data_IF_308965360052
#
_entry.id   IF_308965360052
#
_cell.length_a   1.000
_cell.length_b   1.000
_cell.length_c   1.000
_cell.angle_alpha   90.00
_cell.angle_beta   90.00
_cell.angle_gamma   90.00
#
_symmetry.space_group_name_H-M   'P 1'
#
loop_
_entity.id
_entity.type
_entity.pdbx_description
1 polymer ?
#
# COMPACT_ATOMS: atom_id res chain seq x y z
N UNK A 1 -7.59 -22.14 23.32
CA UNK A 1 -8.56 -20.83 22.93
C UNK A 1 -7.34 -20.00 22.51
N UNK A 2 -7.03 -19.87 21.02
CA UNK A 2 -6.28 -18.90 20.13
C UNK A 2 -6.33 -17.98 20.57
N UNK A 3 -5.33 -17.17 21.04
CA UNK A 3 -5.30 -15.54 21.41
C UNK A 3 -6.00 -14.82 20.02
N UNK A 4 -7.02 -14.04 19.97
CA UNK A 4 -7.03 -13.06 18.33
C UNK A 4 -5.86 -12.34 18.02
N UNK A 5 -5.89 -12.83 16.37
CA UNK A 5 -4.49 -12.08 16.23
C UNK A 5 -4.31 -10.51 16.14
N UNK A 6 -3.60 -9.94 17.14
CA UNK A 6 -3.49 -8.44 17.22
C UNK A 6 -2.40 -8.20 16.20
N UNK A 7 -2.59 -7.39 15.40
CA UNK A 7 -2.05 -6.77 14.29
C UNK A 7 -1.73 -5.21 15.15
N UNK A 8 -0.55 -4.63 14.96
CA UNK A 8 0.24 -3.32 15.16
C UNK A 8 -0.58 -2.62 14.23
N UNK A 9 -1.80 -2.03 14.15
CA UNK A 9 -2.50 -1.27 13.73
C UNK A 9 -1.69 0.53 13.31
N UNK A 10 -1.22 1.05 14.27
CA UNK A 10 -0.46 1.98 14.21
C UNK A 10 0.97 1.88 13.47
N UNK A 11 2.12 0.68 13.61
CA UNK A 11 2.83 0.70 13.03
C UNK A 11 2.59 -0.01 11.49
N UNK A 12 1.64 -0.49 10.80
CA UNK A 12 0.95 -0.95 9.69
C UNK A 12 0.61 0.41 9.08
N UNK A 13 -0.09 1.38 9.62
CA UNK A 13 -0.68 3.05 8.97
C UNK A 13 0.47 3.57 9.29
N UNK A 14 1.48 3.84 9.84
CA UNK A 14 3.42 4.51 9.41
C UNK A 14 3.54 4.21 8.10
N UNK A 15 3.17 3.16 7.08
CA UNK A 15 3.82 2.34 5.94
C UNK A 15 2.73 3.22 4.90
N UNK A 16 1.90 4.02 5.40
CA UNK A 16 1.08 4.88 4.35
C UNK A 16 1.03 6.28 4.37
N UNK A 17 0.54 6.50 3.39
CA UNK A 17 -0.01 7.63 3.09
C UNK A 17 -1.47 8.16 2.57
N UNK A 18 -2.30 8.84 2.33
CA UNK A 18 -2.82 8.97 1.23
C UNK A 18 -4.54 9.27 1.62
N UNK A 19 -5.27 8.87 0.66
CA UNK A 19 -6.12 7.93 0.57
C UNK A 19 -6.31 6.52 0.76
N UNK A 20 -5.08 5.72 0.45
CA UNK A 20 -4.86 4.50 0.55
C UNK A 20 -4.65 3.98 1.97
N UNK A 21 -3.87 4.71 2.88
CA UNK A 21 -3.87 4.88 4.53
C UNK A 21 -5.35 4.34 4.69
N UNK A 22 -6.46 5.50 4.52
CA UNK A 22 -7.49 5.70 4.59
C UNK A 22 -8.41 4.40 4.55
N UNK A 23 -7.67 4.36 2.96
CA UNK A 23 -8.65 3.26 2.95
C UNK A 23 -8.39 1.73 3.44
N UNK A 24 -6.78 1.62 3.49
CA UNK A 24 -6.37 0.15 4.45
C UNK A 24 -7.04 0.19 5.68
N UNK A 25 -7.22 1.40 6.72
CA UNK A 25 -7.84 1.14 8.19
C UNK A 25 -9.40 1.14 8.12
N UNK A 26 -10.21 1.60 6.55
CA UNK A 26 -11.28 0.92 6.76
C UNK A 26 -11.43 -0.63 6.38
N UNK A 27 -10.65 -1.21 5.84
CA UNK A 27 -10.87 -2.06 5.27
C UNK A 27 -10.38 -3.00 7.04
N UNK A 28 -8.91 -2.73 7.40
CA UNK A 28 -8.91 -3.39 8.46
C UNK A 28 -10.48 -3.70 9.88
N UNK A 29 -10.63 -2.24 9.88
CA UNK A 29 -11.81 -2.38 10.91
C UNK A 29 -13.06 -3.19 10.43
N UNK A 30 -13.51 -3.20 8.80
CA UNK A 30 -14.68 -4.22 8.54
C UNK A 30 -14.09 -5.60 8.54
N UNK A 31 -12.83 -5.73 8.82
CA UNK A 31 -12.76 -7.06 8.40
C UNK A 31 -12.65 -7.68 10.34
N UNK A 32 -11.95 -7.02 10.67
CA UNK A 32 -12.18 -7.50 12.53
C UNK A 32 -13.64 -6.93 12.87
N UNK A 33 -14.26 -6.68 12.01
CA UNK A 33 -15.98 -6.22 12.56
C UNK A 33 -16.59 -7.64 12.17
N UNK A 34 -16.08 -8.33 10.79
CA UNK A 34 -16.62 -9.12 10.26
C UNK A 34 -16.04 -10.43 10.59
N UNK A 35 -14.82 -10.67 11.36
CA UNK A 35 -14.75 -11.96 12.01
C UNK A 35 -14.24 -11.54 13.13
N UNK A 36 -15.11 -11.70 14.31
CA UNK A 36 -14.61 -11.09 15.33
C UNK A 36 -14.25 -12.51 16.58
N UNK A 37 -14.12 -13.18 16.25
CA UNK A 37 -13.60 -14.54 16.39
C UNK A 37 -12.16 -14.80 16.17
N UNK A 38 -11.41 -13.87 14.94
CA UNK A 38 -10.53 -13.93 14.64
C UNK A 38 -9.45 -12.86 15.01
N UNK A 39 -9.99 -11.53 15.48
CA UNK A 39 -9.19 -10.45 15.33
C UNK A 39 -10.32 -9.72 16.64
N UNK A 40 -9.50 -9.30 17.11
CA UNK A 40 -9.62 -8.24 18.21
C UNK A 40 -10.36 -7.01 17.86
N UNK A 41 -11.56 -6.81 18.95
CA UNK A 41 -12.45 -5.20 18.63
C UNK A 41 -11.55 -4.94 19.10
N UNK A 42 -10.28 -4.22 19.48
CA UNK A 42 -9.52 -2.93 19.90
C UNK A 42 -8.65 -2.61 18.60
N UNK A 43 -7.87 -3.54 17.90
CA UNK A 43 -7.79 -3.17 16.66
C UNK A 43 -8.61 -2.79 15.67
N UNK A 44 -10.10 -2.80 15.32
CA UNK A 44 -11.02 -2.37 14.73
C UNK A 44 -10.86 -0.76 15.23
N UNK A 45 -10.88 -0.72 16.79
CA UNK A 45 -11.46 0.51 17.17
C UNK A 45 -10.21 1.34 16.78
N UNK A 46 -9.12 0.70 17.00
CA UNK A 46 -7.71 1.45 16.79
C UNK A 46 -8.06 1.87 15.61
N UNK A 47 -8.31 0.83 14.32
CA UNK A 47 -8.11 1.67 13.21
C UNK A 47 -9.09 2.53 12.57
N UNK A 48 -10.17 2.56 13.17
CA UNK A 48 -11.25 4.00 13.05
C UNK A 48 -10.90 5.08 13.59
N UNK A 49 -10.27 4.76 14.72
CA UNK A 49 -9.75 6.73 15.41
C UNK A 49 -8.12 6.89 14.98
N UNK A 50 -7.51 6.19 14.22
CA UNK A 50 -6.69 6.17 13.26
C UNK A 50 -7.22 6.77 12.32
N UNK A 51 -8.16 6.49 11.71
CA UNK A 51 -8.48 7.25 10.43
C UNK A 51 -9.03 8.19 10.40
N UNK A 52 -10.01 8.18 11.53
CA UNK A 52 -10.65 9.72 12.19
C UNK A 52 -9.81 10.86 12.29
N UNK A 53 -8.60 10.74 13.00
CA UNK A 53 -7.90 11.67 13.33
C UNK A 53 -6.63 11.91 12.20
N UNK A 54 -6.53 10.81 10.95
CA UNK A 54 -5.86 11.25 10.12
C UNK A 54 -6.99 12.13 9.03
N UNK A 55 -7.87 12.38 9.14
CA UNK A 55 -9.25 12.79 8.17
C UNK A 55 -9.34 14.46 9.15
N UNK A 56 -8.88 14.58 10.08
CA UNK A 56 -8.91 15.70 10.66
C UNK A 56 -7.73 16.30 10.64
N UNK A 57 -6.83 15.63 10.70
CA UNK A 57 -5.26 16.75 10.55
C UNK A 57 -5.02 16.95 9.28
N UNK A 58 -5.10 16.47 8.32
CA UNK A 58 -5.26 17.01 6.95
C UNK A 58 -6.56 17.00 6.21
N UNK A 59 -6.46 18.23 5.97
CA UNK A 59 -7.78 18.71 5.21
C UNK A 59 -8.08 18.41 3.10
N UNK A 60 -6.72 17.71 2.85
CA UNK A 60 -6.75 16.86 1.40
C UNK A 60 -6.65 15.71 1.63
N UNK A 61 -6.98 15.33 2.57
CA UNK A 61 -7.39 13.59 2.71
C UNK A 61 -9.18 13.35 2.95
N UNK A 62 -9.10 15.04 3.15
CA UNK A 62 -11.10 14.77 3.48
C UNK A 62 -11.89 13.80 2.59
N UNK A 63 -12.06 13.04 2.23
CA UNK A 63 -12.99 12.20 1.52
C UNK A 63 -14.31 11.85 2.65
N UNK A 64 -15.30 13.14 2.47
CA UNK A 64 -16.39 13.09 2.97
C UNK A 64 -17.62 11.40 3.39
N UNK A 65 -17.24 11.01 2.23
CA UNK A 65 -17.79 9.60 2.41
C UNK A 65 -16.74 8.54 3.36
N UNK A 66 -15.92 8.54 3.05
CA UNK A 66 -14.74 7.76 4.13
C UNK A 66 -15.22 8.44 5.26
N UNK A 67 -15.09 9.93 5.44
CA UNK A 67 -15.48 10.35 7.35
C UNK A 67 -16.73 10.11 7.91
N UNK A 68 -17.77 9.97 6.92
CA UNK A 68 -19.21 9.48 6.95
C UNK A 68 -18.96 7.91 7.51
N UNK A 69 -18.34 6.93 6.71
CA UNK A 69 -18.35 5.72 7.33
C UNK A 69 -17.28 5.34 8.96
N UNK A 70 -16.57 6.28 8.71
CA UNK A 70 -16.19 5.79 9.88
C UNK A 70 -16.49 6.35 11.16
N UNK A 71 -16.90 7.74 10.86
CA UNK A 71 -17.76 8.07 12.03
C UNK A 71 -19.38 7.44 12.31
N UNK A 72 -19.92 6.69 11.65
CA UNK A 72 -21.29 5.85 11.62
C UNK A 72 -20.72 4.75 12.08
N UNK A 73 -19.40 3.65 11.96
CA UNK A 73 -18.59 2.41 12.55
C UNK A 73 -18.21 2.91 13.79
N UNK A 74 -17.91 3.75 14.51
CA UNK A 74 -17.33 4.19 15.60
C UNK A 74 -18.40 4.19 16.50
N UNK A 75 -19.71 4.94 15.80
CA UNK A 75 -20.82 4.70 16.39
C UNK A 75 -20.66 5.68 18.13
N UNK A 76 -20.39 6.45 18.44
CA UNK A 76 -19.94 7.32 19.99
C UNK A 76 -19.38 5.75 20.85
N UNK A 77 -18.73 4.81 20.30
CA UNK A 77 -17.72 3.84 20.63
C UNK A 77 -16.42 4.42 21.61
N UNK A 78 -16.10 5.47 20.93
CA UNK A 78 -14.99 6.27 21.48
C UNK A 78 -14.98 7.38 21.86
N UNK A 79 -16.28 7.90 22.53
CA UNK A 79 -16.84 9.13 22.74
C UNK A 79 -17.24 10.37 21.91
N UNK A 80 -17.48 11.57 22.37
CA UNK A 80 -18.33 12.54 21.76
C UNK A 80 -17.19 13.16 21.16
N UNK A 81 -15.92 13.26 21.16
CA UNK A 81 -14.93 13.88 20.56
C UNK A 81 -14.47 13.17 19.29
N UNK A 82 -15.31 12.71 18.92
CA UNK A 82 -15.85 11.72 17.16
C UNK A 82 -16.56 11.59 16.71
N UNK A 83 -17.65 12.39 16.90
CA UNK A 83 -18.85 12.81 15.96
C UNK A 83 -18.60 13.54 14.64
N UNK A 84 -19.74 13.78 13.80
CA UNK A 84 -19.60 14.77 12.94
C UNK A 84 -19.49 16.35 13.16
N UNK A 85 -18.16 16.59 12.44
CA UNK A 85 -17.93 18.49 12.46
C UNK A 85 -17.91 18.63 10.62
N UNK A 86 -18.99 20.04 10.82
CA UNK A 86 -19.19 20.70 9.74
C UNK A 86 -17.65 21.44 8.97
N UNK A 87 -16.72 21.50 9.37
CA UNK A 87 -15.54 21.84 9.31
C UNK A 87 -15.10 21.00 8.49
N UNK A 88 -14.82 19.75 8.33
CA UNK A 88 -14.35 19.01 6.99
C UNK A 88 -14.86 19.48 6.06
N UNK A 89 -15.98 19.64 5.71
CA UNK A 89 -16.42 19.99 4.11
C UNK A 89 -16.01 20.92 3.77
N UNK A 90 -16.16 21.99 4.74
CA UNK A 90 -15.14 23.63 3.69
C UNK A 90 -13.72 23.09 3.64
N UNK A 91 -13.40 22.39 3.92
CA UNK A 91 -11.70 22.26 3.80
C UNK A 91 -11.36 21.31 2.57
N UNK A 92 -12.48 20.71 2.05
CA UNK A 92 -12.47 19.89 0.67
C UNK A 92 -12.63 20.79 -0.56
N UNK A 93 -13.62 21.99 -0.40
CA UNK A 93 -13.75 23.26 -1.29
C UNK A 93 -12.46 23.64 -1.35
N UNK A 94 -11.61 24.35 -0.22
CA UNK A 94 -10.31 24.86 -0.60
C UNK A 94 -9.43 24.31 -1.27
N UNK A 95 -9.18 22.97 -1.35
CA UNK A 95 -8.43 22.31 -2.30
C UNK A 95 -8.63 21.88 -3.17
N UNK A 96 -9.72 21.82 -3.84
CA UNK A 96 -10.37 22.19 -4.81
C UNK A 96 -10.53 23.16 -5.90
N UNK A 97 -10.48 24.56 -5.36
CA UNK A 97 -10.24 26.25 -5.49
C UNK A 97 -8.59 26.44 -5.62
N UNK A 98 -7.79 25.42 -5.26
CA UNK A 98 -6.67 26.31 -5.07
C UNK A 98 -5.62 26.11 -6.57
N UNK A 99 -5.67 26.99 -7.12
CA UNK A 99 -4.93 26.70 -8.96
C UNK A 99 -3.48 26.92 -8.84
N UNK A 100 -3.71 25.55 -9.03
CA UNK A 100 -1.46 24.98 -9.60
C UNK A 100 -1.25 25.68 -10.68
N UNK A 101 -0.07 26.60 -10.31
CA UNK A 101 0.73 26.72 -11.41
C UNK A 101 2.19 25.83 -11.72
N UNK A 102 2.81 26.06 -12.90
CA UNK A 102 4.03 25.42 -12.53
C UNK A 102 4.70 24.09 -13.98
N UNK A 103 5.54 23.74 -14.40
CA UNK A 103 6.03 22.69 -14.93
C UNK A 103 6.44 21.32 -14.27
N UNK A 104 6.50 21.30 -13.25
CA UNK A 104 6.17 20.28 -12.12
C UNK A 104 4.56 19.47 -11.53
N UNK A 105 3.64 20.31 -12.92
CA UNK A 105 2.39 19.77 -13.19
C UNK A 105 1.84 18.52 -13.80
N UNK A 106 3.64 18.11 -14.69
CA UNK A 106 2.85 17.36 -15.94
C UNK A 106 3.17 15.96 -15.12
N UNK A 107 4.44 16.11 -14.59
CA UNK A 107 4.62 14.62 -13.68
C UNK A 107 3.51 14.43 -12.29
N UNK A 108 3.63 15.49 -11.78
CA UNK A 108 2.51 15.30 -10.66
C UNK A 108 1.13 14.90 -11.43
N UNK A 109 0.57 15.50 -12.26
CA UNK A 109 -0.98 15.18 -12.87
C UNK A 109 -0.80 13.97 -13.31
N UNK A 110 0.29 13.42 -14.01
CA UNK A 110 0.34 12.13 -14.81
C UNK A 110 0.26 10.88 -13.46
N UNK A 111 0.96 11.26 -12.56
CA UNK A 111 1.14 10.08 -11.04
C UNK A 111 -0.31 10.37 -10.83
N UNK A 112 -1.35 11.37 -10.39
CA UNK A 112 -2.11 11.32 -10.38
C UNK A 112 -3.50 10.74 -10.50
N UNK A 113 -3.36 10.46 -12.29
CA UNK A 113 -3.90 10.12 -12.90
C UNK A 113 -3.48 8.71 -13.06
N UNK A 114 -2.59 7.99 -12.79
CA UNK A 114 -2.39 6.61 -12.57
C UNK A 114 -2.84 6.03 -11.12
N UNK A 115 -2.79 6.96 -10.42
CA UNK A 115 -3.28 6.67 -8.89
C UNK A 115 -4.93 6.84 -8.49
N UNK A 116 -5.73 7.78 -9.40
CA UNK A 116 -7.04 7.25 -9.60
C UNK A 116 -7.74 5.69 -10.36
N UNK A 117 -6.80 5.70 -11.42
CA UNK A 117 -6.58 4.38 -12.14
C UNK A 117 -6.42 3.00 -11.30
N UNK A 118 -5.65 3.32 -10.01
CA UNK A 118 -4.89 1.99 -9.19
C UNK A 118 -6.68 2.04 -8.83
N UNK A 119 -6.73 3.03 -8.29
CA UNK A 119 -8.41 3.23 -7.26
C UNK A 119 -9.47 2.89 -7.49
N UNK A 120 -10.09 3.34 -9.13
CA UNK A 120 -11.16 2.76 -9.32
C UNK A 120 -11.20 1.55 -10.49
N UNK A 121 -9.84 0.74 -10.20
CA UNK A 121 -9.82 -0.50 -10.87
C UNK A 121 -9.60 -0.31 -12.14
N UNK A 122 -9.43 0.74 -12.69
CA UNK A 122 -9.16 0.66 -13.99
C UNK A 122 -7.88 0.57 -14.56
N UNK A 123 -7.56 -0.58 -14.35
CA UNK A 123 -5.96 -1.19 -14.62
C UNK A 123 -5.28 -1.36 -16.67
N UNK A 124 -6.73 -0.68 -17.40
CA UNK A 124 -5.67 -0.99 -18.59
C UNK A 124 -5.58 0.81 -18.99
N UNK A 125 -6.00 1.99 -18.15
CA UNK A 125 -5.29 3.20 -17.84
C UNK A 125 -3.88 3.25 -17.30
N UNK A 126 -4.02 2.28 -16.67
CA UNK A 126 -2.33 2.25 -15.76
C UNK A 126 -1.53 1.85 -17.07
N UNK A 127 -1.65 1.06 -18.18
CA UNK A 127 -0.67 0.57 -18.51
C UNK A 127 -0.75 1.49 -19.86
N UNK A 128 -1.66 2.31 -20.59
CA UNK A 128 -1.61 3.38 -21.35
C UNK A 128 -1.23 4.17 -20.58
N UNK A 129 0.54 4.71 -21.36
CA UNK A 129 1.05 5.46 -21.72
C UNK A 129 0.97 6.45 -22.18
N UNK A 130 0.95 7.74 -21.59
CA UNK A 130 1.17 8.87 -22.47
C UNK A 130 2.41 9.57 -22.84
N UNK A 131 2.40 10.33 -23.65
CA UNK A 131 3.78 10.78 -24.08
C UNK A 131 4.90 11.13 -23.55
N UNK A 132 4.19 12.21 -22.65
CA UNK A 132 4.54 12.60 -20.92
C UNK A 132 4.97 11.57 -20.30
N UNK A 133 4.25 10.69 -19.65
CA UNK A 133 4.47 9.31 -19.00
C UNK A 133 5.97 8.74 -20.06
N UNK A 134 6.15 8.43 -20.69
CA UNK A 134 7.11 7.79 -21.42
C UNK A 134 8.35 9.02 -21.36
N UNK A 135 8.21 10.03 -21.71
CA UNK A 135 9.82 10.70 -21.69
C UNK A 135 10.17 10.95 -20.04
N UNK A 136 9.10 11.14 -18.95
CA UNK A 136 9.41 11.19 -17.75
C UNK A 136 9.89 9.67 -17.43
N UNK A 137 9.38 8.42 -17.47
CA UNK A 137 10.03 7.51 -17.67
C UNK A 137 11.25 6.83 -17.83
N UNK A 138 11.81 7.53 -18.94
CA UNK A 138 13.01 7.31 -19.82
C UNK A 138 13.89 8.54 -18.81
N UNK A 139 13.53 9.27 -17.88
CA UNK A 139 14.79 10.43 -16.86
C UNK A 139 14.90 10.44 -15.80
N UNK A 140 13.89 10.45 -15.15
CA UNK A 140 13.60 9.95 -14.23
C UNK A 140 13.33 8.60 -13.14
N UNK A 141 13.97 8.58 -12.51
CA UNK A 141 14.47 7.38 -11.76
C UNK A 141 13.40 7.07 -10.91
N UNK A 142 12.73 7.73 -9.84
CA UNK A 142 11.90 7.99 -9.20
C UNK A 142 10.32 7.66 -10.02
N UNK A 143 10.40 8.44 -10.64
CA UNK A 143 8.74 8.37 -11.57
C UNK A 143 8.97 6.71 -12.66
N UNK A 144 10.06 6.45 -12.70
CA UNK A 144 10.55 4.89 -13.27
C UNK A 144 9.94 4.15 -12.45
N UNK A 145 10.17 3.85 -11.17
CA UNK A 145 9.87 3.03 -10.23
C UNK A 145 8.54 3.40 -9.56
N UNK A 146 7.77 4.04 -9.49
CA UNK A 146 6.36 4.66 -9.10
C UNK A 146 5.65 3.93 -10.38
N UNK A 147 5.88 3.86 -11.48
CA UNK A 147 4.97 3.58 -12.58
C UNK A 147 5.21 1.81 -12.86
N UNK A 148 6.13 1.62 -12.47
CA UNK A 148 6.63 0.09 -12.27
C UNK A 148 6.12 -0.57 -11.28
N UNK A 149 5.79 0.06 -9.89
CA UNK A 149 4.80 -0.34 -8.80
C UNK A 149 3.46 -0.05 -9.14
N UNK A 150 3.11 0.55 -9.97
CA UNK A 150 1.63 0.66 -10.55
C UNK A 150 1.07 -0.22 -11.30
N UNK A 151 2.42 -1.03 -12.43
CA UNK A 151 2.26 -1.68 -13.31
C UNK A 151 2.19 -3.00 -12.59
N UNK A 152 2.79 -3.50 -11.44
CA UNK A 152 2.82 -5.06 -10.98
C UNK A 152 1.82 -4.67 -10.16
N UNK A 153 0.88 -3.54 -9.46
CA UNK A 153 -0.54 -3.69 -9.00
C UNK A 153 -1.54 -3.95 -9.80
N UNK A 154 -1.17 -3.46 -11.18
CA UNK A 154 -2.19 -3.81 -12.38
C UNK A 154 -2.45 -5.03 -12.69
N UNK A 155 -0.92 -5.63 -13.15
CA UNK A 155 -1.19 -7.28 -13.51
C UNK A 155 -1.24 -8.02 -11.79
N UNK A 156 -1.43 -7.61 -10.93
CA UNK A 156 -1.57 -8.06 -9.63
C UNK A 156 -3.13 -8.17 -9.15
N UNK A 157 -3.95 -7.16 -9.89
CA UNK A 157 -5.20 -6.44 -10.08
C UNK A 157 -6.24 -7.53 -11.24
N UNK A 158 -5.41 -7.53 -12.01
CA UNK A 158 -5.96 -8.85 -13.08
C UNK A 158 -6.06 -10.01 -12.96
N UNK A 159 -5.17 -10.60 -11.85
CA UNK A 159 -4.89 -12.31 -12.01
C UNK A 159 -3.65 -12.40 -12.32
N UNK A 160 -3.03 -11.46 -13.26
CA UNK A 160 -1.29 -11.96 -13.99
C UNK A 160 -0.61 -12.30 -12.71
N UNK A 161 -0.89 -13.07 -11.80
CA UNK A 161 0.05 -13.38 -11.30
C UNK A 161 1.89 -13.62 -11.07
N UNK A 162 2.08 -14.17 -12.28
CA UNK A 162 3.42 -14.61 -12.60
C UNK A 162 4.26 -13.50 -12.92
N UNK A 163 3.25 -12.13 -14.26
CA UNK A 163 3.65 -11.15 -13.90
C UNK A 163 4.09 -10.28 -13.12
N UNK A 164 2.87 -9.97 -11.84
CA UNK A 164 2.96 -9.45 -10.38
C UNK A 164 4.07 -9.69 -10.35
N UNK A 165 4.83 -11.18 -10.03
CA UNK A 165 5.90 -10.98 -8.80
C UNK A 165 7.25 -11.07 -9.96
N UNK A 166 7.25 -11.01 -11.03
CA UNK A 166 8.17 -10.64 -12.28
C UNK A 166 8.42 -8.80 -11.70
N UNK A 167 7.60 -8.41 -11.78
CA UNK A 167 7.09 -6.62 -11.50
C UNK A 167 7.88 -6.34 -9.87
N UNK A 168 7.15 -7.21 -9.32
CA UNK A 168 7.22 -7.01 -7.84
C UNK A 168 9.28 -7.38 -7.53
N UNK A 169 9.28 -8.54 -8.02
CA UNK A 169 10.84 -8.25 -7.70
C UNK A 169 12.19 -7.81 -8.20
N UNK A 170 11.95 -7.57 -9.54
CA UNK A 170 12.40 -6.26 -10.82
C UNK A 170 12.08 -5.02 -9.49
N UNK A 171 11.41 -4.73 -8.42
CA UNK A 171 11.23 -3.51 -7.95
C UNK A 171 12.54 -3.41 -6.83
N UNK A 172 12.80 -4.47 -6.51
CA UNK A 172 13.17 -4.92 -4.80
C UNK A 172 14.71 -3.89 -4.92
N UNK A 173 15.44 -3.80 -5.87
CA UNK A 173 16.72 -2.81 -5.96
C UNK A 173 16.79 -1.82 -5.46
N UNK A 174 15.59 -1.02 -5.93
CA UNK A 174 14.93 0.22 -5.65
C UNK A 174 14.40 0.65 -4.55
N UNK A 175 13.77 0.03 -3.84
CA UNK A 175 12.88 -0.29 -3.04
C UNK A 175 13.61 0.49 -1.22
N UNK A 176 14.41 1.23 -1.28
CA UNK A 176 15.59 1.53 -0.07
C UNK A 176 15.60 3.19 -1.00
N UNK A 177 15.62 3.40 -2.06
CA UNK A 177 16.05 4.79 -2.64
C UNK A 177 14.64 5.25 -3.36
N UNK A 178 14.15 5.12 -3.25
CA UNK A 178 12.30 5.28 -3.85
C UNK A 178 11.59 4.90 -3.22
N UNK A 179 10.30 5.70 -2.94
CA UNK A 179 9.20 5.00 -2.38
C UNK A 179 7.61 5.46 -2.87
N UNK A 180 7.01 4.92 -3.18
CA UNK A 180 5.76 5.08 -3.45
C UNK A 180 4.17 4.87 -2.41
N UNK A 181 4.18 4.80 -1.24
CA UNK A 181 3.32 5.02 0.07
C UNK A 181 1.74 5.05 -0.07
N UNK A 182 1.57 6.03 -1.26
CA UNK A 182 0.46 6.28 -1.62
C UNK A 182 -0.68 5.36 -2.26
N UNK A 183 0.89 4.61 -2.58
CA UNK A 183 -0.38 3.01 -3.21
C UNK A 183 0.00 1.55 -3.24
N UNK A 184 2.10 2.01 -2.42
CA UNK A 184 2.11 0.45 -1.78
C UNK A 184 3.40 0.65 -0.76
N UNK A 185 3.42 0.09 -0.16
CA UNK A 185 5.08 0.30 1.02
C UNK A 185 5.84 -1.00 0.47
N UNK A 186 7.12 -0.61 0.97
CA UNK A 186 8.26 -1.42 0.36
C UNK A 186 7.75 -2.79 0.84
N UNK A 187 7.04 -3.07 2.15
CA UNK A 187 7.42 -4.33 2.58
C UNK A 187 5.91 -5.23 2.21
N UNK A 188 5.11 -4.36 1.71
CA UNK A 188 4.20 -4.63 0.35
C UNK A 188 4.10 -5.55 -0.73
N UNK A 189 5.23 -4.98 -1.50
CA UNK A 189 6.23 -4.74 -2.88
C UNK A 189 7.30 -6.33 -2.72
N UNK A 190 7.89 -6.60 -0.85
CA UNK A 190 8.03 -7.85 -0.96
C UNK A 190 7.10 -9.10 -0.79
N UNK A 191 6.04 -8.92 0.27
CA UNK A 191 5.13 -9.87 0.23
C UNK A 191 4.80 -10.17 -0.91
N UNK A 192 3.99 -9.10 -1.88
CA UNK A 192 3.34 -9.19 -3.18
C UNK A 192 3.93 -10.14 -4.16
N UNK A 193 5.25 -10.05 -4.09
CA UNK A 193 6.06 -10.71 -5.21
C UNK A 193 6.30 -11.84 -4.54
N UNK A 194 7.07 -12.32 -3.45
CA UNK A 194 7.22 -13.26 -2.95
C UNK A 194 5.97 -14.87 -2.99
N UNK A 195 4.89 -14.16 -2.20
CA UNK A 195 3.53 -14.74 -3.03
C UNK A 195 3.33 -15.16 -4.19
N UNK A 196 3.30 -14.35 -4.86
CA UNK A 196 2.89 -14.43 -6.43
C UNK A 196 4.00 -15.24 -7.07
N UNK A 197 5.33 -14.91 -6.54
CA UNK A 197 6.17 -15.96 -7.22
C UNK A 197 6.17 -17.53 -6.27
N UNK A 198 5.63 -17.83 -4.79
CA UNK A 198 5.50 -19.24 -4.84
C UNK A 198 4.37 -19.62 -5.57
N UNK A 199 3.27 -18.88 -5.87
CA UNK A 199 1.96 -19.60 -6.16
C UNK A 199 2.36 -19.70 -7.99
N UNK A 200 3.40 -19.24 -8.72
CA UNK A 200 3.57 -19.27 -10.07
C UNK A 200 4.84 -19.68 -10.42
N UNK A 201 5.49 -19.15 -9.83
CA UNK A 201 7.22 -20.12 -10.01
C UNK A 201 7.71 -21.25 -10.33
N UNK A 202 8.12 -21.92 -11.34
CA UNK A 202 9.29 -23.61 -10.84
C UNK A 202 9.86 -23.50 -10.07
N UNK A 203 10.17 -24.20 -9.19
CA UNK A 203 11.33 -24.55 -8.44
C UNK A 203 12.47 -24.10 -8.21
N UNK A 204 13.08 -24.27 -8.88
CA UNK A 204 14.51 -23.19 -9.88
C UNK A 204 14.52 -21.54 -9.68
N UNK A 205 13.65 -21.20 -10.22
CA UNK A 205 13.57 -20.00 -10.29
C UNK A 205 13.06 -18.91 -9.48
N UNK A 206 12.52 -20.04 -8.46
CA UNK A 206 11.78 -19.54 -6.59
C UNK A 206 13.02 -19.17 -5.74
N UNK A 207 14.00 -20.40 -6.14
CA UNK A 207 15.15 -20.70 -5.26
C UNK A 207 16.15 -19.67 -5.77
N UNK A 208 16.02 -18.77 -7.16
CA UNK A 208 16.96 -17.22 -7.04
C UNK A 208 16.63 -16.68 -6.65
N UNK A 209 14.79 -16.37 -6.64
CA UNK A 209 14.30 -15.14 -6.56
C UNK A 209 14.38 -15.09 -4.70
N UNK A 210 14.62 -16.47 -4.05
CA UNK A 210 14.83 -16.01 -2.60
C UNK A 210 15.92 -15.58 -2.11
N UNK A 211 16.92 -15.91 -2.84
CA UNK A 211 18.10 -15.89 -2.59
C UNK A 211 18.79 -14.45 -2.38
N UNK A 212 18.01 -14.00 -3.82
CA UNK A 212 18.04 -12.42 -4.02
C UNK A 212 17.52 -11.22 -2.88
N UNK A 213 16.38 -12.43 -2.22
CA UNK A 213 15.80 -11.90 -1.13
C UNK A 213 16.67 -11.72 0.53
N UNK A 214 16.83 -12.89 0.55
CA UNK A 214 17.39 -13.68 1.75
C UNK A 214 18.80 -12.76 2.05
N UNK A 215 19.82 -13.21 0.84
CA UNK A 215 21.26 -13.02 0.90
C UNK A 215 21.39 -11.48 -0.36
N UNK A 216 21.56 -10.39 0.14
CA UNK A 216 21.31 -9.35 -0.99
C UNK A 216 23.10 -9.36 -0.79
N UNK A 217 23.46 -9.71 -2.24
CA UNK A 217 25.09 -9.39 -2.36
C UNK A 217 25.19 -8.52 -2.68
N UNK A 218 25.84 -7.93 -2.25
CA UNK A 218 27.00 -6.96 -2.95
C UNK A 218 26.08 -5.54 -2.59
N UNK A 219 25.34 -4.72 -1.51
CA UNK A 219 25.20 -3.01 -1.65
C UNK A 219 23.79 -3.08 -2.17
N UNK A 220 22.94 -4.97 -2.93
CA UNK A 220 21.96 -4.31 -2.89
C UNK A 220 21.34 -4.64 -1.84
N UNK A 221 20.41 -3.48 -1.03
CA UNK A 221 19.55 -3.93 -0.11
C UNK A 221 20.26 -4.61 1.59
N UNK A 222 20.92 -3.74 2.03
CA UNK A 222 21.39 -4.18 3.56
C UNK A 222 19.78 -3.85 4.41
N UNK A 223 18.55 -2.75 3.89
CA UNK A 223 17.66 -2.36 5.10
C UNK A 223 16.59 -3.17 4.46
N UNK A 224 16.55 -4.52 3.85
CA UNK A 224 15.76 -5.26 3.41
C UNK A 224 15.54 -6.09 4.87
N UNK A 225 16.57 -6.20 5.53
CA UNK A 225 16.29 -6.97 7.40
C UNK A 225 15.40 -5.84 7.68
N UNK A 226 15.49 -4.60 7.80
CA UNK A 226 14.30 -3.72 8.16
C UNK A 226 13.34 -3.35 8.05
N UNK A 227 13.17 -3.97 6.39
CA UNK A 227 11.69 -4.00 5.55
C UNK A 227 10.90 -5.51 6.30
N UNK A 228 12.11 -6.70 6.38
CA UNK A 228 11.70 -7.67 6.77
C UNK A 228 11.56 -7.62 8.08
N UNK A 229 10.58 -7.15 8.96
CA UNK A 229 10.88 -7.25 10.53
C UNK A 229 10.60 -8.71 11.13
N UNK A 230 11.38 -8.88 11.96
CA UNK A 230 11.23 -10.65 12.48
C UNK A 230 10.02 -10.52 12.98
N UNK A 231 9.52 -11.48 12.63
CA UNK A 231 7.86 -11.80 13.19
C UNK A 231 6.48 -11.20 12.22
N UNK A 232 6.97 -10.53 11.32
CA UNK A 232 6.74 -9.78 10.32
C UNK A 232 5.74 -10.49 8.68
N UNK A 233 4.97 -10.20 8.48
CA UNK A 233 4.61 -11.04 6.88
C UNK A 233 5.59 -11.67 6.55
N UNK A 234 6.66 -10.49 6.03
CA UNK A 234 7.76 -10.77 4.96
C UNK A 234 8.64 -12.09 5.60
N UNK A 235 9.04 -12.23 7.23
CA UNK A 235 9.91 -13.33 7.50
C UNK A 235 9.26 -14.64 7.78
N UNK A 236 7.63 -14.51 8.42
CA UNK A 236 7.01 -15.89 7.88
C UNK A 236 7.02 -16.12 6.67
N UNK A 237 6.74 -15.37 5.66
CA UNK A 237 6.57 -15.91 3.94
C UNK A 237 7.87 -16.44 3.79
N UNK A 238 9.23 -15.84 4.11
CA UNK A 238 10.21 -16.57 3.74
C UNK A 238 10.59 -18.10 4.33
N UNK A 239 10.09 -17.91 5.76
CA UNK A 239 10.35 -19.26 6.73
C UNK A 239 9.53 -20.09 5.70
N UNK A 240 8.53 -20.14 5.61
CA UNK A 240 7.49 -20.80 4.94
C UNK A 240 8.52 -21.39 3.25
N UNK A 241 8.78 -20.48 2.18
CA UNK A 241 9.40 -20.85 1.02
C UNK A 241 10.42 -21.67 1.65
N UNK A 242 11.50 -21.27 2.75
CA UNK A 242 12.46 -21.90 2.96
C UNK A 242 12.01 -23.78 2.88
N UNK A 243 11.19 -24.02 3.71
CA UNK A 243 10.06 -25.28 4.13
C UNK A 243 10.31 -25.51 3.23
N UNK A 244 9.32 -24.91 2.43
CA UNK A 244 8.96 -26.18 0.61
C UNK A 244 10.23 -26.04 -0.06
N UNK A 245 11.48 -25.91 0.00
CA UNK A 245 12.86 -25.56 -0.66
C UNK A 245 13.45 -26.71 -0.22
N UNK A 246 13.61 -26.88 0.85
CA UNK A 246 14.50 -28.15 1.92
C UNK A 246 14.16 -29.51 1.54
N UNK A 247 12.85 -29.40 0.96
CA UNK A 247 12.28 -30.98 0.77
C UNK A 247 12.61 -31.25 -0.71
#
# INVERSE_FOLDING_TARGET
MDVPLDIDVQEYANRYKGRNKLLRLVHIARMCSSHPLVYSHYSELESLAIAYDAIKSDPKLCDIEIFKMVVEQIHGRLGMHYENDDVCIIKEICVLLSPFSGRSRSIHACMLTVLVAIETRNFGHVRHRTLLQIAYYHQEKEYKFKLNCATAIADLGEKCYEKAAEGFIALLGDVNEFAYNEVVSSEDIVVYGLTCALATYEPSKLKETLLEVTEPIGGVAHHLKDIIKPYGPGHHLINIIKHFNAE
#
